data_IF_688430833276
#
_entry.id   IF_688430833276
#
_cell.length_a   1.000
_cell.length_b   1.000
_cell.length_c   1.000
_cell.angle_alpha   90.00
_cell.angle_beta   90.00
_cell.angle_gamma   90.00
#
_symmetry.space_group_name_H-M   'P 1'
#
loop_
_entity.id
_entity.type
_entity.pdbx_description
1 polymer ?
#
# COMPACT_ATOMS: atom_id res chain seq x y z
N UNK A 1 18.05 -11.57 7.81
CA UNK A 1 19.52 -11.41 7.51
C UNK A 1 20.35 -12.05 7.29
N UNK A 2 20.79 -13.08 8.24
CA UNK A 2 21.71 -14.13 8.06
C UNK A 2 20.97 -15.25 6.96
N UNK A 3 20.20 -15.91 6.53
CA UNK A 3 19.57 -16.61 5.62
C UNK A 3 18.97 -15.98 4.40
N UNK A 4 19.07 -14.91 4.27
CA UNK A 4 19.16 -14.14 2.97
C UNK A 4 20.54 -13.57 2.33
N UNK A 5 21.35 -12.83 3.24
CA UNK A 5 22.54 -12.31 2.13
C UNK A 5 23.53 -13.22 1.56
N UNK A 6 23.30 -14.93 2.15
CA UNK A 6 24.94 -15.56 1.39
C UNK A 6 24.00 -16.17 0.30
N UNK A 7 22.83 -15.98 0.31
CA UNK A 7 22.28 -16.32 -1.08
C UNK A 7 22.29 -15.25 -2.43
N UNK A 8 21.84 -14.05 -2.04
CA UNK A 8 22.00 -13.06 -2.35
C UNK A 8 23.28 -12.75 -3.11
N UNK A 9 23.87 -12.67 -2.32
CA UNK A 9 25.79 -13.05 -2.90
C UNK A 9 26.44 -13.93 -3.26
N UNK A 10 25.47 -15.16 -3.69
CA UNK A 10 25.66 -16.26 -4.19
C UNK A 10 24.62 -15.92 -5.91
N UNK A 11 24.02 -14.99 -6.10
CA UNK A 11 23.33 -14.27 -7.43
C UNK A 11 22.67 -15.20 -7.09
N UNK A 12 21.80 -15.85 -6.05
CA UNK A 12 20.44 -16.62 -6.64
C UNK A 12 19.06 -15.51 -6.60
N UNK A 13 18.91 -16.00 -7.17
CA UNK A 13 17.04 -15.77 -7.16
C UNK A 13 15.98 -15.84 -5.56
N UNK A 14 15.86 -15.00 -4.59
CA UNK A 14 15.84 -14.84 -3.23
C UNK A 14 13.58 -14.77 -2.90
N UNK A 15 13.20 -15.56 -2.52
CA UNK A 15 11.88 -14.99 -2.24
C UNK A 15 12.29 -14.98 -0.45
N UNK A 16 11.94 -13.98 0.32
CA UNK A 16 11.85 -14.04 1.46
C UNK A 16 10.44 -13.17 1.77
N UNK A 17 10.00 -14.06 3.36
CA UNK A 17 8.82 -13.65 3.69
C UNK A 17 9.86 -13.23 5.49
N UNK A 18 9.20 -12.11 5.27
CA UNK A 18 9.52 -11.38 6.77
C UNK A 18 9.09 -10.10 7.05
N UNK A 19 8.55 -9.82 8.04
CA UNK A 19 7.55 -8.72 8.73
C UNK A 19 8.73 -7.39 8.83
N UNK A 20 7.50 -6.19 8.48
CA UNK A 20 8.44 -4.72 8.83
C UNK A 20 9.13 -4.63 10.47
N UNK A 21 10.08 -4.70 10.20
CA UNK A 21 11.20 -4.03 11.01
C UNK A 21 12.05 -5.50 11.51
N UNK A 22 12.55 -6.44 10.73
CA UNK A 22 13.39 -7.32 10.65
C UNK A 22 14.81 -7.33 10.02
N UNK A 23 14.56 -6.12 9.73
CA UNK A 23 15.91 -5.74 8.67
C UNK A 23 15.99 -6.25 7.28
N UNK A 24 14.85 -6.43 6.57
CA UNK A 24 14.82 -6.32 5.35
C UNK A 24 15.70 -5.46 4.17
N UNK A 25 15.39 -4.18 4.67
CA UNK A 25 16.39 -3.16 3.61
C UNK A 25 17.24 -3.52 3.92
N UNK A 26 18.06 -3.79 5.06
CA UNK A 26 19.85 -3.95 4.94
C UNK A 26 20.29 -5.29 4.66
N UNK A 27 19.08 -6.45 4.69
CA UNK A 27 19.14 -7.79 4.25
C UNK A 27 19.57 -7.90 2.65
N UNK A 28 18.89 -6.85 1.87
CA UNK A 28 18.66 -6.62 0.60
C UNK A 28 20.11 -5.61 -0.36
N UNK A 29 19.95 -4.78 0.68
CA UNK A 29 20.69 -3.11 0.09
C UNK A 29 22.25 -4.04 0.62
N UNK A 30 22.61 -4.33 1.24
CA UNK A 30 24.39 -4.66 1.81
C UNK A 30 24.89 -5.48 0.53
N UNK A 31 24.08 -6.76 0.69
CA UNK A 31 24.85 -7.65 -0.39
C UNK A 31 24.61 -6.91 -2.11
N UNK A 32 23.84 -5.92 -2.28
CA UNK A 32 23.41 -5.29 -3.30
C UNK A 32 24.36 -4.32 -3.11
N UNK A 33 25.02 -3.25 -2.48
CA UNK A 33 25.86 -2.70 -2.46
C UNK A 33 27.30 -3.12 -2.20
N UNK A 34 27.55 -4.30 -1.97
CA UNK A 34 28.39 -5.20 -1.97
C UNK A 34 29.32 -5.63 -3.64
N UNK A 35 28.07 -6.18 -4.07
CA UNK A 35 27.77 -6.35 -5.81
C UNK A 35 28.36 -4.94 -7.01
N UNK A 36 27.92 -3.93 -6.51
CA UNK A 36 27.93 -3.18 -7.13
C UNK A 36 29.62 -2.51 -6.92
N UNK A 37 30.21 -2.51 -5.67
CA UNK A 37 31.22 -1.63 -5.73
C UNK A 37 32.61 -2.59 -6.06
N UNK A 38 32.27 -4.15 -6.53
CA UNK A 38 33.44 -5.10 -6.70
C UNK A 38 33.35 -5.31 -8.08
N UNK A 39 32.24 -4.54 -9.02
CA UNK A 39 32.12 -4.67 -10.80
C UNK A 39 32.50 -3.56 -11.05
N UNK A 40 32.73 -3.02 -11.89
CA UNK A 40 33.50 -1.79 -12.84
C UNK A 40 32.81 -0.68 -13.01
N UNK A 41 32.86 0.74 -12.47
CA UNK A 41 31.63 1.50 -13.14
C UNK A 41 32.56 1.74 -14.63
N UNK A 42 31.05 1.80 -15.51
CA UNK A 42 31.53 2.07 -16.85
C UNK A 42 31.58 3.59 -16.62
N UNK A 43 31.95 4.57 -17.85
CA UNK A 43 32.45 5.89 -17.88
C UNK A 43 31.28 6.78 -17.69
N UNK A 44 30.28 6.22 -18.01
CA UNK A 44 28.64 6.71 -17.21
C UNK A 44 28.07 5.82 -16.38
N UNK A 45 27.74 6.25 -15.24
CA UNK A 45 26.77 5.67 -14.87
C UNK A 45 25.04 4.77 -15.06
N UNK A 46 25.43 3.97 -15.90
CA UNK A 46 23.53 3.35 -15.87
C UNK A 46 22.95 2.71 -14.77
N UNK A 47 21.88 2.72 -14.65
CA UNK A 47 21.06 1.91 -13.44
C UNK A 47 21.17 0.82 -13.57
N UNK A 48 21.56 -0.05 -12.39
CA UNK A 48 22.14 -1.28 -12.14
C UNK A 48 21.08 -1.89 -11.28
N UNK A 49 20.46 -1.05 -9.99
CA UNK A 49 19.87 -1.98 -9.50
C UNK A 49 18.99 -0.98 -9.20
N UNK A 50 17.51 -1.88 -9.65
CA UNK A 50 15.98 -0.72 -9.40
C UNK A 50 15.37 -1.95 -8.10
N UNK A 51 14.82 -0.83 -6.87
CA UNK A 51 14.31 -0.96 -6.17
C UNK A 51 12.59 -0.72 -5.89
N UNK A 52 11.43 -1.33 -6.27
CA UNK A 52 10.41 -0.99 -6.67
C UNK A 52 9.79 -1.28 -5.00
N UNK A 53 8.70 -0.08 -4.90
CA UNK A 53 8.26 -0.33 -3.46
C UNK A 53 6.49 0.17 -3.99
N UNK A 54 5.66 -0.48 -2.36
CA UNK A 54 4.04 0.68 -3.06
C UNK A 54 3.84 1.64 -2.76
N UNK A 55 4.57 2.08 -1.82
CA UNK A 55 4.23 3.66 -1.08
C UNK A 55 5.31 4.69 -1.67
N UNK A 56 5.16 5.75 -1.61
CA UNK A 56 6.31 6.99 -1.40
C UNK A 56 7.20 6.81 0.01
N UNK A 57 6.61 6.58 0.94
CA UNK A 57 6.90 6.93 2.16
C UNK A 57 7.69 5.77 2.48
N UNK A 58 7.88 4.24 1.73
CA UNK A 58 8.74 3.43 2.00
C UNK A 58 10.14 3.53 1.07
N UNK A 59 9.45 4.02 -0.38
CA UNK A 59 10.27 4.95 -1.43
C UNK A 59 11.81 5.79 -0.36
N UNK A 60 11.11 6.33 0.04
CA UNK A 60 11.94 7.25 0.87
C UNK A 60 12.50 6.74 2.14
N UNK A 61 12.41 6.37 2.71
CA UNK A 61 12.34 5.10 3.98
C UNK A 61 13.73 4.19 3.13
N UNK A 62 13.34 3.73 2.40
CA UNK A 62 14.48 2.48 1.66
C UNK A 62 15.67 3.47 0.94
N UNK A 63 15.36 4.40 0.28
CA UNK A 63 16.37 5.47 0.10
C UNK A 63 17.49 6.01 0.85
N UNK A 64 16.95 6.72 2.13
CA UNK A 64 17.50 7.00 3.26
C UNK A 64 18.65 6.16 3.98
N UNK A 65 18.26 4.57 3.79
CA UNK A 65 18.68 3.69 4.01
C UNK A 65 20.31 3.52 3.34
N UNK A 66 19.82 3.07 1.95
CA UNK A 66 20.66 3.30 0.71
C UNK A 66 21.75 3.75 0.82
N UNK A 67 21.14 5.27 1.14
CA UNK A 67 22.10 6.50 1.39
C UNK A 67 23.01 6.53 2.18
N UNK A 68 22.66 6.09 3.79
CA UNK A 68 23.12 5.49 4.94
C UNK A 68 24.61 4.50 5.12
N UNK A 69 24.24 3.30 3.96
CA UNK A 69 24.80 2.05 4.34
C UNK A 69 26.19 2.19 2.78
N UNK A 70 25.80 3.56 2.01
CA UNK A 70 26.55 3.97 0.88
C UNK A 70 27.52 4.85 0.91
N UNK A 71 27.10 5.80 2.31
CA UNK A 71 27.89 6.79 2.48
C UNK A 71 29.67 6.70 1.83
N UNK A 72 30.51 5.77 2.47
CA UNK A 72 31.07 5.44 1.96
C UNK A 72 31.68 4.63 0.31
N UNK A 73 31.03 4.60 -0.23
CA UNK A 73 30.99 3.85 -1.39
C UNK A 73 31.16 4.84 -2.77
N UNK A 74 31.51 4.73 -3.82
CA UNK A 74 31.44 5.23 -4.70
C UNK A 74 30.04 5.17 -5.42
N UNK A 75 28.85 5.00 -4.68
CA UNK A 75 27.67 4.70 -5.44
C UNK A 75 26.95 5.52 -5.80
N UNK A 76 26.13 5.86 -6.82
CA UNK A 76 24.97 6.81 -6.70
C UNK A 76 23.79 6.60 -6.49
N UNK A 77 22.61 6.71 -6.11
CA UNK A 77 21.44 6.79 -5.79
C UNK A 77 20.61 7.53 -5.71
N UNK A 78 19.31 7.58 -6.25
CA UNK A 78 17.80 8.28 -6.21
C UNK A 78 16.44 7.07 -5.97
N UNK A 79 15.75 8.39 -5.83
CA UNK A 79 14.71 7.82 -5.37
C UNK A 79 13.85 8.76 -6.19
N UNK A 80 12.37 7.89 -6.93
CA UNK A 80 11.43 8.65 -7.37
C UNK A 80 9.91 8.18 -7.43
N UNK A 81 9.15 8.99 -7.10
CA UNK A 81 7.67 8.80 -6.61
C UNK A 81 7.01 9.85 -7.40
N UNK A 82 5.57 9.31 -7.33
CA UNK A 82 4.33 10.35 -7.29
C UNK A 82 4.41 11.40 -6.21
N UNK A 83 3.83 12.76 -7.26
CA UNK A 83 3.05 13.86 -5.93
C UNK A 83 4.06 14.66 -6.04
N UNK A 84 5.16 14.21 -6.31
CA UNK A 84 6.04 16.21 -6.72
C UNK A 84 6.15 16.07 -7.66
N UNK A 85 6.92 17.33 -8.02
CA UNK A 85 7.04 17.70 -9.69
C UNK A 85 8.55 16.89 -10.14
N UNK A 86 7.92 16.25 -11.42
CA UNK A 86 9.23 15.29 -12.26
C UNK A 86 10.15 16.05 -12.67
N UNK A 87 10.48 17.13 -13.03
CA UNK A 87 11.65 17.88 -13.37
C UNK A 87 12.90 17.78 -12.54
N UNK A 88 12.69 17.91 -11.08
CA UNK A 88 13.62 17.47 -9.98
C UNK A 88 14.37 16.34 -10.28
N UNK A 89 13.45 14.99 -10.33
CA UNK A 89 13.65 13.73 -10.43
C UNK A 89 14.40 13.12 -11.85
N UNK A 90 13.94 13.74 -13.47
CA UNK A 90 14.61 14.03 -14.26
C UNK A 90 15.93 14.43 -13.92
N UNK A 91 16.22 15.31 -13.65
CA UNK A 91 17.47 16.05 -13.49
C UNK A 91 18.38 15.57 -12.72
N UNK A 92 17.99 14.81 -12.02
CA UNK A 92 18.75 13.91 -10.89
C UNK A 92 19.16 12.18 -11.84
N UNK A 93 18.17 11.92 -12.29
CA UNK A 93 18.22 10.83 -13.39
C UNK A 93 19.35 11.06 -14.45
N UNK A 94 19.17 12.12 -15.12
CA UNK A 94 20.29 12.60 -16.10
C UNK A 94 21.63 13.15 -15.52
N UNK A 95 21.83 12.79 -14.51
CA UNK A 95 23.32 12.99 -14.18
C UNK A 95 23.93 11.52 -13.72
N UNK A 96 22.78 10.12 -13.69
CA UNK A 96 23.37 8.97 -13.56
C UNK A 96 23.61 8.41 -12.29
N UNK A 97 22.71 7.48 -11.96
CA UNK A 97 22.78 6.83 -11.02
C UNK A 97 23.03 5.14 -10.66
N UNK A 98 23.35 4.72 -9.80
CA UNK A 98 23.90 3.29 -9.83
C UNK A 98 22.30 2.22 -9.12
N UNK A 99 21.94 2.96 -8.19
CA UNK A 99 20.63 2.54 -7.16
C UNK A 99 19.14 3.54 -8.00
N UNK A 100 18.36 2.74 -8.10
CA UNK A 100 16.67 3.67 -7.96
C UNK A 100 16.04 3.52 -7.32
N UNK A 101 15.24 3.68 -6.56
CA UNK A 101 14.10 3.18 -5.38
C UNK A 101 12.84 4.24 -5.80
N UNK A 102 12.01 3.16 -6.11
CA UNK A 102 10.89 3.68 -7.10
C UNK A 102 9.77 3.43 -6.11
N UNK A 103 8.46 3.76 -6.67
CA UNK A 103 7.03 3.54 -7.07
C UNK A 103 7.04 3.00 -8.45
N UNK A 104 5.78 2.20 -8.67
CA UNK A 104 5.54 1.66 -9.99
C UNK A 104 5.50 2.71 -10.96
N UNK A 105 4.26 3.60 -10.70
CA UNK A 105 3.50 4.48 -11.70
C UNK A 105 4.16 5.45 -12.28
N UNK A 106 5.10 6.30 -10.95
CA UNK A 106 6.66 7.17 -11.29
C UNK A 106 7.59 6.54 -12.35
N UNK A 107 7.99 5.93 -11.90
CA UNK A 107 8.85 5.16 -12.37
C UNK A 107 8.21 4.76 -14.15
N UNK A 108 7.12 4.34 -14.33
CA UNK A 108 6.67 4.19 -16.03
C UNK A 108 6.60 5.31 -16.16
N UNK A 109 6.04 6.73 -15.92
CA UNK A 109 6.32 7.89 -16.46
C UNK A 109 7.35 8.89 -16.78
N UNK A 110 8.31 8.56 -15.77
CA UNK A 110 9.53 8.51 -16.14
C UNK A 110 10.37 8.00 -17.51
N UNK A 111 10.01 6.87 -17.48
CA UNK A 111 10.92 5.86 -18.42
C UNK A 111 9.97 6.03 -20.04
N UNK A 112 8.44 6.33 -19.68
CA UNK A 112 7.98 7.36 -21.19
C UNK A 112 8.51 8.16 -21.64
N UNK A 113 8.52 9.14 -21.05
CA UNK A 113 9.39 10.53 -20.93
C UNK A 113 10.96 9.93 -21.39
N UNK A 114 11.52 9.19 -21.29
CA UNK A 114 13.31 8.97 -21.83
C UNK A 114 13.93 9.55 -20.80
N UNK A 115 13.61 9.80 -19.51
CA UNK A 115 14.50 9.99 -18.62
C UNK A 115 15.19 9.11 -17.92
N UNK A 116 15.05 7.64 -17.72
CA UNK A 116 15.47 6.44 -17.14
C UNK A 116 15.54 5.41 -18.25
N UNK A 117 16.79 4.53 -18.03
CA UNK A 117 16.68 3.19 -19.13
C UNK A 117 16.83 1.70 -18.39
N UNK A 118 16.11 0.73 -18.64
CA UNK A 118 16.30 -0.55 -17.99
C UNK A 118 17.43 -1.59 -18.31
N UNK A 119 17.69 -0.85 -19.51
CA UNK A 119 18.67 -2.29 -20.18
C UNK A 119 19.66 -2.34 -19.84
N UNK A 120 20.13 -1.45 -18.74
CA UNK A 120 21.18 -2.40 -17.44
C UNK A 120 21.35 -2.79 -15.87
N UNK A 121 19.79 -3.12 -16.15
CA UNK A 121 19.43 -3.73 -14.90
C UNK A 121 20.32 -5.11 -14.67
N UNK A 122 21.05 -5.00 -13.49
CA UNK A 122 21.77 -6.40 -13.20
C UNK A 122 20.89 -6.61 -12.12
N UNK A 123 19.93 -6.38 -10.71
CA UNK A 123 19.46 -6.42 -10.13
C UNK A 123 17.63 -5.87 -9.61
N UNK A 124 16.87 -6.34 -9.74
CA UNK A 124 15.70 -5.88 -9.06
C UNK A 124 15.03 -6.64 -8.10
N UNK A 125 15.17 -5.57 -7.28
CA UNK A 125 14.38 -5.81 -6.08
C UNK A 125 12.44 -5.40 -5.73
N UNK A 126 11.75 -6.41 -5.39
CA UNK A 126 10.37 -5.96 -5.02
C UNK A 126 10.49 -6.15 -3.43
N UNK A 127 10.10 -4.55 -2.60
CA UNK A 127 10.11 -5.09 -1.10
C UNK A 127 8.67 -4.47 -1.19
N UNK A 128 7.72 -5.39 -0.25
CA UNK A 128 6.62 -5.62 0.03
C UNK A 128 5.71 -6.05 -1.19
N UNK A 129 6.03 -7.09 -1.93
CA UNK A 129 5.37 -7.61 -3.57
C UNK A 129 4.11 -8.07 -2.93
N UNK A 130 3.51 -8.40 -1.78
CA UNK A 130 2.30 -8.59 -1.54
C UNK A 130 1.45 -7.30 -1.79
N UNK A 131 1.74 -5.95 -1.00
CA UNK A 131 1.60 -5.01 -1.13
C UNK A 131 0.86 -4.20 -2.33
N UNK A 132 2.20 -4.53 -2.84
CA UNK A 132 2.46 -3.74 -4.39
C UNK A 132 1.00 -4.78 -5.34
N UNK A 133 0.73 -6.08 -4.78
CA UNK A 133 -0.36 -6.76 -5.19
C UNK A 133 -1.77 -6.36 -5.23
N UNK A 134 -1.89 -5.92 -3.92
CA UNK A 134 -3.40 -5.54 -3.07
C UNK A 134 -3.72 -4.00 -3.80
N UNK A 135 -3.04 -3.26 -4.38
CA UNK A 135 -2.54 -1.66 -5.16
C UNK A 135 -3.09 -1.99 -6.72
N UNK A 136 -3.07 -3.56 -7.21
CA UNK A 136 -2.77 -3.59 -8.12
C UNK A 136 -1.41 -3.09 -9.25
N UNK A 137 -0.64 -3.07 -8.59
CA UNK A 137 0.32 -2.31 -9.48
C UNK A 137 1.11 -3.72 -10.25
N UNK A 138 0.27 -5.07 -10.36
CA UNK A 138 0.93 -6.21 -10.94
C UNK A 138 1.35 -5.48 -12.48
N UNK A 139 0.37 -4.90 -12.92
CA UNK A 139 0.64 -4.97 -14.57
C UNK A 139 1.60 -3.76 -15.03
N UNK A 140 1.66 -2.63 -13.62
CA UNK A 140 2.56 -1.54 -14.09
C UNK A 140 4.48 -2.52 -13.55
N UNK A 141 4.07 -3.41 -12.63
CA UNK A 141 5.43 -4.40 -12.54
C UNK A 141 6.10 -4.87 -13.56
N UNK A 142 4.79 -5.98 -14.36
CA UNK A 142 4.54 -6.66 -15.34
C UNK A 142 5.30 -5.57 -16.77
N UNK A 143 4.67 -4.18 -17.08
CA UNK A 143 5.26 -3.51 -17.71
C UNK A 143 6.60 -3.08 -17.63
N UNK A 144 7.33 -2.73 -16.45
CA UNK A 144 8.64 -2.31 -15.60
C UNK A 144 9.76 -3.96 -16.48
N UNK A 145 9.25 -4.79 -16.04
CA UNK A 145 9.82 -6.46 -15.96
C UNK A 145 10.30 -6.15 -17.08
N UNK A 146 9.33 -6.05 -18.46
CA UNK A 146 9.24 -6.12 -19.66
C UNK A 146 10.34 -5.29 -20.65
N UNK A 147 10.71 -4.46 -19.86
CA UNK A 147 12.12 -3.76 -20.49
C UNK A 147 13.40 -3.70 -19.91
N UNK A 148 13.50 -5.00 -18.90
CA UNK A 148 14.43 -5.23 -18.51
C UNK A 148 15.49 -6.04 -19.19
N UNK A 149 16.88 -6.59 -18.84
CA UNK A 149 17.71 -7.44 -19.18
C UNK A 149 16.75 -9.12 -19.36
N UNK A 150 16.87 -9.92 -20.08
CA UNK A 150 16.81 -11.38 -18.98
C UNK A 150 17.53 -11.58 -18.05
N UNK A 151 18.48 -11.59 -18.50
CA UNK A 151 20.04 -12.03 -17.19
C UNK A 151 19.70 -11.38 -16.78
N UNK A 152 19.54 -11.05 -15.21
CA UNK A 152 19.31 -10.32 -13.90
C UNK A 152 18.80 -11.28 -12.82
N UNK A 153 19.54 -10.84 -11.39
CA UNK A 153 18.72 -11.54 -10.27
C UNK A 153 17.60 -10.50 -9.73
N UNK A 154 16.98 -11.52 -9.52
CA UNK A 154 15.89 -10.85 -9.08
C UNK A 154 15.20 -11.13 -7.30
N UNK A 155 15.40 -10.69 -6.45
CA UNK A 155 14.92 -10.60 -5.49
C UNK A 155 13.31 -10.22 -4.51
N UNK A 156 12.42 -10.68 -4.00
CA UNK A 156 10.88 -10.74 -3.70
C UNK A 156 11.27 -10.28 -2.27
N UNK A 157 10.61 -9.68 -1.50
CA UNK A 157 10.81 -9.65 0.06
C UNK A 157 8.86 -9.28 -0.05
N UNK A 158 8.46 -9.75 1.07
CA UNK A 158 6.60 -10.12 1.15
C UNK A 158 6.61 -10.29 2.85
N UNK A 159 5.58 -9.75 3.02
CA UNK A 159 5.22 -10.31 4.63
C UNK A 159 4.31 -11.68 4.69
N UNK A 160 3.78 -12.13 3.25
CA UNK A 160 3.18 -13.48 3.26
C UNK A 160 3.10 -14.27 2.57
N UNK A 161 3.18 -15.28 2.49
CA UNK A 161 3.28 -16.47 0.90
C UNK A 161 1.92 -16.53 0.33
N UNK A 162 1.35 -15.78 0.70
CA UNK A 162 -0.06 -16.03 -0.07
C UNK A 162 0.30 -16.90 -1.58
N UNK A 163 -1.22 -17.14 -2.17
CA UNK A 163 -1.35 -18.41 -3.60
C UNK A 163 -0.94 -17.08 -4.64
N UNK A 164 -1.07 -15.93 -4.39
CA UNK A 164 -1.15 -14.95 -5.18
C UNK A 164 0.30 -14.54 -5.66
N UNK A 165 1.23 -14.30 -4.47
CA UNK A 165 2.07 -14.10 -4.31
C UNK A 165 3.08 -15.06 -4.47
N UNK A 166 3.16 -16.33 -4.73
CA UNK A 166 3.71 -17.61 -4.98
C UNK A 166 3.33 -17.47 -6.77
N UNK A 167 2.27 -17.00 -7.06
CA UNK A 167 2.02 -16.69 -8.72
C UNK A 167 2.77 -15.67 -9.53
N UNK A 168 2.71 -14.62 -8.85
CA UNK A 168 3.69 -13.42 -9.22
C UNK A 168 5.39 -13.72 -8.99
N UNK A 169 5.36 -14.57 -7.90
CA UNK A 169 6.71 -14.85 -8.06
C UNK A 169 7.27 -15.85 -9.10
N UNK A 170 6.41 -16.95 -9.36
CA UNK A 170 6.68 -17.50 -10.51
C UNK A 170 7.12 -16.84 -11.77
N UNK A 171 6.24 -15.71 -12.24
CA UNK A 171 6.63 -15.07 -13.19
C UNK A 171 7.79 -14.01 -13.20
N UNK A 172 7.96 -13.78 -12.24
CA UNK A 172 9.46 -13.41 -12.05
C UNK A 172 10.82 -13.79 -11.43
N UNK A 173 10.83 -14.85 -10.76
CA UNK A 173 12.08 -15.24 -9.97
C UNK A 173 12.46 -16.59 -11.18
N UNK A 174 13.68 -16.97 -11.50
CA UNK A 174 14.03 -17.97 -11.37
C UNK A 174 14.58 -19.37 -10.23
N UNK A 175 14.01 -20.18 -10.45
CA UNK A 175 14.62 -20.87 -8.96
C UNK A 175 14.82 -20.37 -7.72
N UNK A 176 13.94 -19.59 -7.49
CA UNK A 176 14.35 -18.63 -6.08
C UNK A 176 14.71 -19.48 -5.07
N UNK A 177 15.34 -18.73 -4.17
CA UNK A 177 15.63 -19.58 -2.74
C UNK A 177 14.59 -19.23 -2.01
N UNK A 178 13.85 -19.87 -1.04
CA UNK A 178 12.73 -19.45 -0.12
C UNK A 178 13.40 -19.21 0.90
N UNK A 179 13.14 -18.32 1.89
CA UNK A 179 13.22 -17.23 3.05
C UNK A 179 12.47 -17.47 3.96
N UNK A 180 11.94 -17.97 5.13
CA UNK A 180 11.26 -18.05 5.56
C UNK A 180 11.57 -16.76 7.16
N UNK A 181 11.52 -16.01 7.35
CA UNK A 181 11.42 -15.26 8.78
C UNK A 181 10.07 -16.10 9.78
N UNK A 182 10.61 -16.21 10.94
CA UNK A 182 9.12 -16.60 11.90
C UNK A 182 8.15 -16.89 11.22
N UNK A 183 7.25 -17.24 11.94
CA UNK A 183 5.58 -17.33 11.43
C UNK A 183 4.57 -15.79 11.39
N UNK A 184 3.93 -15.55 11.00
CA UNK A 184 3.32 -14.47 10.83
C UNK A 184 2.26 -14.12 12.30
N UNK A 185 1.75 -14.97 12.93
CA UNK A 185 1.15 -15.18 14.07
C UNK A 185 1.98 -14.65 15.24
N UNK A 186 3.52 -14.70 14.91
CA UNK A 186 4.08 -14.15 16.67
C UNK A 186 4.23 -12.67 16.85
N UNK A 187 3.91 -11.86 16.10
CA UNK A 187 3.55 -10.75 16.28
C UNK A 187 2.32 -10.05 16.94
N UNK A 188 1.61 -10.98 16.68
CA UNK A 188 -0.39 -11.11 17.17
C UNK A 188 0.14 -11.40 18.88
N UNK A 189 0.73 -12.48 19.31
CA UNK A 189 0.65 -12.83 20.25
C UNK A 189 1.72 -12.00 21.38
N UNK A 190 2.54 -11.18 20.75
CA UNK A 190 3.32 -10.32 21.51
C UNK A 190 2.98 -8.93 21.94
N UNK A 191 1.90 -8.20 21.48
CA UNK A 191 0.70 -7.38 21.46
C UNK A 191 -0.20 -7.60 22.07
N UNK A 192 -0.76 -6.74 23.21
CA UNK A 192 -1.90 -6.61 23.89
C UNK A 192 -2.83 -6.20 23.75
N UNK A 193 -3.76 -7.29 22.79
CA UNK A 193 -5.05 -6.91 22.00
C UNK A 193 -6.41 -6.63 22.93
N UNK A 194 -7.07 -5.65 22.74
CA UNK A 194 -8.70 -5.17 23.67
C UNK A 194 -9.30 -4.88 22.83
N UNK A 195 -10.56 -5.07 22.37
CA UNK A 195 -11.78 -4.75 21.98
C UNK A 195 -12.64 -4.20 22.58
N UNK A 196 -13.25 -2.68 22.70
CA UNK A 196 -14.17 -2.06 23.27
C UNK A 196 -15.56 -2.46 22.28
N UNK A 197 -16.74 -2.75 22.82
CA UNK A 197 -17.68 -2.62 22.52
C UNK A 197 -18.15 -1.01 22.41
N UNK A 198 -18.86 -0.45 21.85
CA UNK A 198 -19.20 0.89 21.63
C UNK A 198 -20.17 1.20 20.37
N UNK A 199 -21.18 2.44 20.56
CA UNK A 199 -21.90 2.77 19.76
C UNK A 199 -21.17 3.77 18.55
N UNK A 200 -21.40 3.26 17.28
CA UNK A 200 -20.39 4.11 16.50
C UNK A 200 -20.66 5.70 16.23
N UNK A 201 -21.73 6.14 17.11
CA UNK A 201 -21.65 7.64 17.20
C UNK A 201 -20.72 8.04 18.56
N UNK A 202 -20.27 7.34 19.32
CA UNK A 202 -19.67 7.39 20.67
C UNK A 202 -17.94 7.08 20.35
N UNK A 203 -17.78 6.28 19.75
CA UNK A 203 -16.19 6.38 19.55
C UNK A 203 -15.15 7.25 19.69
N UNK A 204 -15.87 8.64 18.48
CA UNK A 204 -14.74 9.63 19.33
C UNK A 204 -14.40 10.41 20.62
N UNK A 205 -15.87 9.97 21.29
CA UNK A 205 -15.77 10.66 23.06
C UNK A 205 -14.77 9.53 23.65
N UNK A 206 -15.04 8.35 23.44
CA UNK A 206 -14.28 7.01 23.73
C UNK A 206 -12.41 6.93 23.51
N UNK A 207 -12.16 7.47 22.35
CA UNK A 207 -11.11 7.58 22.22
C UNK A 207 -10.10 8.93 22.79
N UNK A 208 -10.86 9.89 22.67
CA UNK A 208 -11.00 11.04 22.94
C UNK A 208 -10.19 11.19 24.53
N UNK A 209 -11.13 10.48 25.77
CA UNK A 209 -11.30 9.97 26.89
C UNK A 209 -10.25 9.06 27.22
N UNK A 210 -10.00 7.68 26.49
CA UNK A 210 -8.57 7.13 26.53
C UNK A 210 -7.16 7.74 26.32
N UNK A 211 -7.02 8.29 25.40
CA UNK A 211 -5.84 8.76 25.01
C UNK A 211 -5.11 10.19 26.32
N UNK A 212 -6.83 11.02 26.80
CA UNK A 212 -6.44 12.40 27.87
C UNK A 212 -6.27 11.29 29.13
N UNK A 213 -7.27 10.19 29.62
CA UNK A 213 -7.26 9.60 31.03
C UNK A 213 -5.92 8.99 31.01
N UNK A 214 -5.68 8.19 29.99
CA UNK A 214 -4.60 7.37 29.89
C UNK A 214 -3.04 7.89 29.49
N UNK A 215 -3.70 9.93 29.63
CA UNK A 215 -2.27 10.27 29.48
C UNK A 215 -1.03 10.08 28.09
N UNK A 216 -1.56 8.96 27.34
CA UNK A 216 -1.07 8.86 25.74
C UNK A 216 -0.03 9.79 25.17
N UNK A 217 0.98 8.91 24.73
CA UNK A 217 1.69 9.83 23.47
C UNK A 217 1.58 9.02 22.54
N UNK A 218 2.16 9.42 21.34
CA UNK A 218 2.42 8.59 20.20
C UNK A 218 1.25 7.43 20.01
N UNK A 219 0.41 7.82 19.46
CA UNK A 219 -1.07 7.25 19.51
C UNK A 219 -1.34 6.83 17.63
N UNK A 220 -1.49 6.11 17.42
CA UNK A 220 -1.72 5.79 15.58
C UNK A 220 -3.18 4.97 15.31
N UNK A 221 -3.71 5.86 14.85
CA UNK A 221 -5.49 5.62 15.19
C UNK A 221 -5.76 5.25 13.48
N UNK A 222 -5.66 3.85 13.16
CA UNK A 222 -6.57 3.43 11.86
C UNK A 222 -8.16 4.46 11.53
N UNK A 223 -8.48 4.49 10.66
CA UNK A 223 -9.79 4.99 9.90
C UNK A 223 -9.93 3.97 8.76
N UNK A 224 -11.12 3.97 7.76
CA UNK A 224 -11.29 3.08 6.57
C UNK A 224 -11.41 4.02 5.41
N UNK A 225 -12.12 5.46 5.61
CA UNK A 225 -12.22 6.58 5.27
C UNK A 225 -11.30 7.63 4.80
N UNK A 226 -10.68 8.34 4.14
CA UNK A 226 -10.14 9.57 4.50
C UNK A 226 -10.84 10.91 4.97
N UNK A 227 -12.10 10.75 4.50
CA UNK A 227 -13.39 11.82 5.48
C UNK A 227 -13.23 11.63 6.82
N UNK A 228 -13.34 10.17 7.02
CA UNK A 228 -13.06 9.73 8.70
C UNK A 228 -12.15 10.71 9.15
N UNK A 229 -10.56 10.06 9.06
CA UNK A 229 -9.43 10.68 9.34
C UNK A 229 -9.70 12.21 9.28
N UNK A 230 -9.95 12.98 8.94
CA UNK A 230 -9.81 14.39 8.85
C UNK A 230 -11.14 14.76 9.74
N UNK A 231 -12.40 14.41 9.74
CA UNK A 231 -13.56 14.72 10.83
C UNK A 231 -12.59 13.92 12.33
N UNK A 232 -12.15 13.20 12.34
CA UNK A 232 -11.30 12.20 13.67
C UNK A 232 -10.64 13.58 14.08
N UNK A 233 -9.44 13.45 13.15
CA UNK A 233 -8.23 14.27 13.60
C UNK A 233 -8.94 16.22 14.04
N UNK A 234 -9.98 16.81 12.83
CA UNK A 234 -10.70 17.56 13.67
C UNK A 234 -11.44 17.96 15.63
N UNK A 235 -11.61 16.66 15.17
CA UNK A 235 -12.54 16.53 16.51
C UNK A 235 -11.36 16.57 17.82
N UNK A 236 -10.17 15.76 17.67
CA UNK A 236 -9.40 15.59 18.72
C UNK A 236 -8.56 17.04 18.73
N UNK A 237 -8.26 17.80 17.58
CA UNK A 237 -7.93 19.11 17.71
C UNK A 237 -8.62 20.07 18.58
N UNK A 238 -10.24 19.98 18.49
CA UNK A 238 -11.20 20.29 19.28
C UNK A 238 -11.30 20.43 20.57
N UNK A 239 -11.05 18.92 20.92
CA UNK A 239 -10.32 18.60 22.33
C UNK A 239 -9.45 18.71 22.91
N UNK A 240 -8.52 19.03 22.68
CA UNK A 240 -6.81 20.01 23.23
C UNK A 240 -5.60 19.02 23.00
N UNK A 241 -5.90 17.87 21.70
CA UNK A 241 -5.77 16.96 21.67
C UNK A 241 -4.38 17.09 20.36
N UNK A 242 -3.18 17.40 20.07
CA UNK A 242 -2.40 17.36 18.76
C UNK A 242 -2.67 16.36 18.07
N UNK A 243 -2.83 16.50 16.83
CA UNK A 243 -3.23 15.13 15.83
C UNK A 243 -2.82 15.82 14.57
N UNK A 244 -2.45 14.96 13.86
CA UNK A 244 -2.47 15.01 12.25
C UNK A 244 -3.17 13.94 11.56
N UNK A 245 -4.06 14.26 9.99
CA UNK A 245 -3.77 12.96 9.36
C UNK A 245 -3.09 12.75 8.22
N UNK A 246 -2.87 11.77 7.73
CA UNK A 246 -2.52 11.19 6.60
C UNK A 246 -2.94 10.38 5.67
N UNK A 247 -3.28 10.36 4.84
CA UNK A 247 -3.96 9.44 3.39
C UNK A 247 -3.79 10.33 2.08
N UNK A 248 -4.22 9.75 1.41
CA UNK A 248 -4.01 9.68 -0.22
C UNK A 248 -3.75 11.12 -0.86
N UNK A 249 -5.51 12.15 -0.18
CA UNK A 249 -6.00 13.51 -0.42
C UNK A 249 -4.97 14.77 -0.02
N UNK A 250 -3.68 13.83 1.15
CA UNK A 250 -2.86 15.19 1.41
C UNK A 250 -1.80 15.21 0.90
N UNK A 251 -1.15 16.17 0.21
CA UNK A 251 -0.10 16.46 -0.34
C UNK A 251 1.16 15.74 0.00
N UNK A 252 2.18 15.61 -1.07
CA UNK A 252 3.31 14.90 0.25
C UNK A 252 3.91 15.84 0.98
N UNK A 253 4.55 17.18 1.15
CA UNK A 253 4.74 17.68 2.27
C UNK A 253 4.41 17.49 3.51
N UNK A 254 2.51 17.87 3.15
CA UNK A 254 1.63 17.52 4.28
C UNK A 254 2.02 16.30 5.13
N UNK A 255 2.19 15.24 4.26
CA UNK A 255 2.25 13.78 4.98
C UNK A 255 3.68 13.39 5.18
N UNK A 256 4.59 14.11 4.88
CA UNK A 256 5.63 14.12 5.64
C UNK A 256 6.28 15.02 6.67
N UNK A 257 5.79 16.20 6.47
CA UNK A 257 5.66 17.19 8.06
C UNK A 257 4.58 16.45 8.90
N UNK A 258 3.65 15.41 8.59
CA UNK A 258 2.44 15.17 9.62
C UNK A 258 3.48 13.55 9.95
N UNK A 259 4.15 13.20 9.27
CA UNK A 259 4.88 12.04 10.00
C UNK A 259 6.48 12.51 10.58
N UNK A 260 7.00 12.99 10.10
CA UNK A 260 8.16 14.19 11.01
C UNK A 260 7.55 14.81 12.26
N UNK A 261 6.62 15.52 12.43
CA UNK A 261 6.06 16.20 13.73
C UNK A 261 5.83 14.47 14.95
N UNK A 262 5.09 13.82 14.14
CA UNK A 262 4.75 12.17 14.89
C UNK A 262 6.05 12.01 15.51
N UNK A 263 7.23 11.86 14.58
CA UNK A 263 8.71 11.08 14.87
C UNK A 263 9.01 11.45 15.87
N UNK A 264 8.68 12.74 16.39
CA UNK A 264 9.73 14.18 17.00
C UNK A 264 8.80 14.18 18.11
N UNK A 265 7.66 13.65 18.49
CA UNK A 265 6.28 13.91 19.78
C UNK A 265 5.66 15.78 19.78
N UNK A 266 5.80 16.24 18.73
CA UNK A 266 5.38 17.39 18.29
C UNK A 266 3.78 16.95 18.12
N UNK A 267 3.32 16.18 17.64
CA UNK A 267 2.24 15.89 17.50
C UNK A 267 2.12 13.94 18.20
N UNK A 268 0.47 14.25 19.09
CA UNK A 268 0.16 13.32 19.99
C UNK A 268 -0.17 11.97 19.21
N UNK A 269 -1.25 12.36 18.34
CA UNK A 269 -1.90 11.49 17.41
C UNK A 269 -1.94 11.41 15.48
N UNK A 270 -1.64 10.33 15.38
CA UNK A 270 -1.25 10.75 13.82
C UNK A 270 -2.94 9.41 13.64
N UNK A 271 -3.53 10.20 12.87
CA UNK A 271 -4.88 9.42 12.25
C UNK A 271 -4.65 8.78 10.87
N UNK A 272 -4.56 7.72 10.43
CA UNK A 272 -3.93 7.37 9.21
C UNK A 272 -5.18 6.25 8.55
N UNK A 273 -5.21 6.74 7.38
CA UNK A 273 -6.06 5.44 6.35
C UNK A 273 -4.94 4.23 6.19
N UNK A 274 -5.06 2.71 5.93
CA UNK A 274 -4.58 1.48 5.77
C UNK A 274 -3.31 1.90 4.73
N UNK A 275 -4.02 2.42 3.58
CA UNK A 275 -2.96 2.82 2.44
C UNK A 275 -1.82 3.42 2.54
N UNK A 276 -2.28 4.43 3.63
CA UNK A 276 -1.50 6.05 3.78
C UNK A 276 -0.27 5.16 4.75
N UNK A 277 -0.77 4.74 6.25
CA UNK A 277 0.10 3.80 7.05
C UNK A 277 0.64 3.13 7.29
N UNK A 278 0.99 2.30 5.80
CA UNK A 278 1.67 0.89 5.13
C UNK A 278 3.03 1.62 4.55
N UNK A 279 3.99 1.17 5.33
CA UNK A 279 4.88 1.52 4.82
C UNK A 279 6.14 2.80 5.70
N UNK A 280 4.83 2.96 6.39
CA UNK A 280 5.13 4.41 7.49
C UNK A 280 6.19 3.56 8.40
N UNK A 281 7.18 4.14 8.13
CA UNK A 281 8.78 3.84 9.70
C UNK A 281 8.67 4.28 10.84
N UNK A 282 7.36 4.11 11.81
CA UNK A 282 7.09 4.50 12.35
C UNK A 282 7.89 3.11 14.15
N UNK A 283 8.44 3.52 14.60
CA UNK A 283 9.09 2.68 15.50
C UNK A 283 8.56 2.53 16.88
N UNK A 284 8.09 1.18 17.08
CA UNK A 284 7.70 0.84 18.15
C UNK A 284 6.53 1.94 18.91
N UNK A 285 5.64 1.98 18.38
CA UNK A 285 4.47 3.14 19.50
C UNK A 285 3.99 1.83 20.19
N UNK A 286 3.56 2.91 21.04
CA UNK A 286 3.01 2.24 22.18
C UNK A 286 1.21 2.34 22.50
N UNK A 287 0.97 3.23 21.41
CA UNK A 287 -0.66 2.67 21.79
C UNK A 287 -1.13 2.78 20.14
N UNK A 288 -1.66 1.57 19.27
CA UNK A 288 -2.43 1.60 18.13
C UNK A 288 -3.83 1.19 18.18
N UNK A 289 -5.00 2.17 17.73
CA UNK A 289 -5.95 1.90 17.52
C UNK A 289 -7.20 1.68 16.43
N UNK A 290 -7.34 0.75 16.09
CA UNK A 290 -8.67 0.31 15.31
C UNK A 290 -9.79 1.32 15.39
N UNK A 291 -9.89 2.37 15.50
CA UNK A 291 -11.14 3.45 15.35
C UNK A 291 -12.21 2.42 14.57
N UNK A 292 -12.00 2.11 13.00
CA UNK A 292 -12.88 1.29 12.20
C UNK A 292 -11.89 -0.10 12.20
N UNK A 293 -12.93 -1.14 12.05
CA UNK A 293 -12.14 -2.39 11.97
C UNK A 293 -11.76 -1.97 10.37
N UNK A 294 -10.60 -3.11 9.96
CA UNK A 294 -10.31 -3.29 8.32
C UNK A 294 -11.35 -4.07 8.01
N UNK A 295 -12.08 -4.13 6.71
CA UNK A 295 -12.19 -4.85 5.94
C UNK A 295 -12.00 -6.21 5.41
N UNK A 296 -10.47 -6.19 5.39
CA UNK A 296 -9.48 -7.31 5.42
C UNK A 296 -9.03 -7.96 6.04
N UNK A 297 -9.10 -9.18 6.67
CA UNK A 297 -8.27 -9.21 8.37
C UNK A 297 -7.07 -9.42 8.43
N UNK A 298 -6.40 -9.44 7.15
CA UNK A 298 -5.15 -9.57 7.26
C UNK A 298 -4.22 -7.91 7.36
N UNK A 299 -5.23 -7.30 6.98
CA UNK A 299 -5.00 -5.52 7.51
C UNK A 299 -4.57 -5.24 8.80
N UNK A 300 -5.67 -6.36 9.89
CA UNK A 300 -5.38 -5.98 11.31
C UNK A 300 -4.37 -6.45 11.88
N UNK A 301 -3.67 -7.50 11.48
CA UNK A 301 -2.38 -8.05 11.94
C UNK A 301 -1.21 -7.03 11.43
N UNK A 302 -0.89 -6.05 9.97
CA UNK A 302 -0.31 -5.61 9.80
C UNK A 302 -0.41 -3.80 10.47
N UNK A 303 -1.50 -3.48 11.06
CA UNK A 303 -2.30 -2.44 11.94
C UNK A 303 -1.24 -2.81 12.63
N UNK A 304 -1.69 -3.49 14.20
CA UNK A 304 -1.51 -3.52 15.34
C UNK A 304 0.17 -4.23 15.49
N UNK A 305 0.77 -4.68 14.33
CA UNK A 305 2.03 -5.00 14.23
C UNK A 305 3.01 -3.58 13.80
N UNK A 306 2.36 -2.28 14.21
CA UNK A 306 3.52 -1.03 14.26
C UNK A 306 3.10 -1.50 15.84
N UNK A 307 2.97 -1.89 16.80
CA UNK A 307 3.19 -2.06 18.20
C UNK A 307 3.97 -2.83 18.47
N UNK A 308 4.48 -3.55 20.30
CA UNK A 308 4.71 -4.53 20.25
C UNK A 308 5.89 -5.27 20.11
N UNK A 309 7.17 -4.70 19.28
CA UNK A 309 8.53 -5.21 18.71
C UNK A 309 9.61 -4.88 19.24
N UNK A 310 10.39 -5.81 19.60
CA UNK A 310 11.79 -5.99 19.93
C UNK A 310 11.86 -6.05 21.53
N UNK A 311 10.50 -6.66 22.61
CA UNK A 311 10.78 -6.67 23.28
C UNK A 311 10.16 -5.66 24.35
N UNK A 312 9.33 -4.61 23.59
CA UNK A 312 8.73 -3.55 24.49
C UNK A 312 7.10 -4.05 24.08
N UNK A 313 6.46 -4.06 25.16
CA UNK A 313 4.81 -4.13 25.31
C UNK A 313 4.32 -3.26 24.70
N UNK A 314 3.36 -3.76 23.74
CA UNK A 314 2.31 -2.45 23.07
C UNK A 314 1.01 -2.59 23.31
N UNK A 315 0.24 -1.70 23.15
CA UNK A 315 -1.53 -2.19 23.43
C UNK A 315 -2.13 -1.79 21.75
N UNK A 316 -2.50 -2.69 21.23
CA UNK A 316 -3.65 -2.71 20.41
C UNK A 316 -5.48 -2.40 20.53
N UNK A 317 -5.82 -1.39 20.52
CA UNK A 317 -7.24 -1.09 20.96
C UNK A 317 -8.36 -1.34 19.82
N UNK A 318 -9.22 -2.27 19.65
CA UNK A 318 -10.42 -1.81 18.95
C UNK A 318 -11.38 -1.58 19.23
N UNK A 319 -12.03 -0.79 18.14
CA UNK A 319 -13.72 -0.01 18.41
C UNK A 319 -14.13 -0.58 17.70
N UNK A 320 -15.36 -1.56 18.36
CA UNK A 320 -16.47 -2.48 17.15
C UNK A 320 -17.61 -1.72 18.07
N UNK A 321 -18.49 -1.55 16.62
CA UNK A 321 -19.58 -1.17 16.97
C UNK A 321 -20.45 -2.58 16.06
N UNK A 322 -21.68 -2.36 16.65
CA UNK A 322 -23.13 -3.77 15.66
C UNK A 322 -22.92 -3.64 13.93
N UNK A 323 -22.56 -2.87 13.54
CA UNK A 323 -22.02 -2.90 11.92
C UNK A 323 -21.28 -3.85 11.73
N UNK A 324 -19.93 -3.68 12.93
CA UNK A 324 -18.35 -4.31 12.99
C UNK A 324 -18.36 -5.45 13.13
N UNK A 325 -18.99 -6.24 13.61
CA UNK A 325 -19.48 -7.74 14.20
C UNK A 325 -18.79 -8.72 13.37
N UNK A 326 -18.94 -8.67 12.46
CA UNK A 326 -18.99 -9.75 10.88
C UNK A 326 -17.58 -9.20 10.75
N UNK A 327 -16.67 -8.27 10.43
CA UNK A 327 -14.99 -8.25 10.80
C UNK A 327 -14.63 -8.39 11.79
N UNK A 328 -15.00 -8.28 13.10
CA UNK A 328 -13.98 -8.63 14.11
C UNK A 328 -14.43 -10.51 14.05
N UNK A 329 -14.84 -11.29 13.95
CA UNK A 329 -15.41 -12.37 13.04
C UNK A 329 -14.82 -12.97 12.59
N UNK A 330 -14.31 -12.51 11.45
CA UNK A 330 -13.30 -12.83 10.54
C UNK A 330 -11.68 -12.37 10.89
N UNK A 331 -11.44 -11.55 12.02
CA UNK A 331 -10.18 -11.29 12.26
C UNK A 331 -10.12 -12.39 13.66
N UNK A 332 -11.42 -12.82 14.18
CA UNK A 332 -10.61 -13.69 15.02
C UNK A 332 -10.81 -15.04 14.17
N UNK A 333 -11.08 -15.66 13.35
CA UNK A 333 -10.77 -16.48 12.29
C UNK A 333 -9.15 -16.61 11.96
N UNK A 334 -9.21 -15.46 11.67
CA UNK A 334 -7.59 -15.26 11.31
C UNK A 334 -6.80 -15.47 12.27
N UNK A 335 -6.89 -14.90 13.49
CA UNK A 335 -6.11 -15.15 14.70
C UNK A 335 -6.10 -16.06 15.19
N UNK A 336 -7.02 -17.12 14.94
CA UNK A 336 -6.93 -18.52 16.00
C UNK A 336 -7.45 -18.62 17.32
N UNK A 337 -7.61 -17.03 17.44
CA UNK A 337 -8.33 -15.98 19.18
C UNK A 337 -9.05 -15.28 18.63
N UNK A 338 -10.41 -15.80 20.30
CA UNK A 338 -11.23 -14.59 20.21
C UNK A 338 -10.27 -13.37 20.55
N UNK A 339 -11.14 -12.28 20.46
CA UNK A 339 -10.64 -10.61 21.13
C UNK A 339 -10.88 -10.33 22.61
N UNK A 340 -10.27 -10.27 23.70
CA UNK A 340 -10.83 -10.10 24.70
C UNK A 340 -11.55 -8.52 24.55
N UNK A 341 -13.00 -8.87 24.79
CA UNK A 341 -13.87 -7.89 24.51
C UNK A 341 -14.48 -7.32 25.81
N UNK A 342 -14.63 -6.05 25.82
CA UNK A 342 -15.03 -5.22 27.41
C UNK A 342 -15.99 -4.22 26.79
N UNK A 343 -16.72 -3.42 27.81
CA UNK A 343 -17.46 -2.72 27.53
C UNK A 343 -17.06 -1.62 28.76
N UNK A 344 -17.01 -0.59 28.40
CA UNK A 344 -16.11 1.10 28.50
C UNK A 344 -17.60 1.56 29.98
N UNK A 345 -17.80 1.60 31.14
CA UNK A 345 -18.33 2.26 32.02
C UNK A 345 -18.50 3.63 31.23
N UNK A 346 -19.84 3.90 31.54
CA UNK A 346 -20.78 5.23 30.69
C UNK A 346 -20.70 5.06 29.13
N UNK A 347 -20.57 3.78 28.35
CA UNK A 347 -20.26 3.98 26.89
C UNK A 347 -21.24 2.72 26.92
N UNK A 348 -21.84 1.95 27.56
CA UNK A 348 -22.93 0.95 27.26
C UNK A 348 -23.31 1.09 25.70
N UNK A 349 -23.23 -0.12 24.90
CA UNK A 349 -23.89 0.27 23.77
C UNK A 349 -25.34 -0.14 23.89
N UNK A 350 -25.89 0.88 23.08
CA UNK A 350 -27.27 1.57 23.31
C UNK A 350 -27.78 -0.01 22.02
N UNK A 351 -29.08 -0.80 22.38
CA UNK A 351 -29.32 -1.84 21.36
C UNK A 351 -30.00 -1.25 20.08
N UNK A 352 -29.55 -0.09 19.67
CA UNK A 352 -30.21 0.34 18.42
C UNK A 352 -29.34 0.25 17.34
N UNK A 353 -29.43 -1.39 17.40
CA UNK A 353 -28.75 -2.27 15.84
C UNK A 353 -29.97 -2.05 14.97
N UNK A 354 -29.43 -1.69 13.37
CA UNK A 354 -30.61 -1.15 12.54
C UNK A 354 -30.75 -2.42 12.13
N UNK A 355 -32.20 -2.95 11.53
CA UNK A 355 -32.68 -4.32 11.35
C UNK A 355 -31.93 -4.92 10.11
N UNK A 356 -31.29 -5.85 10.66
CA UNK A 356 -30.80 -6.58 9.70
C UNK A 356 -31.43 -6.39 8.13
N UNK A 357 -30.85 -5.80 7.35
CA UNK A 357 -31.44 -5.51 5.28
C UNK A 357 -31.71 -7.14 5.65
N UNK A 358 -32.83 -8.12 5.31
CA UNK A 358 -33.20 -9.47 4.96
C UNK A 358 -32.46 -8.94 3.73
N UNK A 359 -31.65 -9.90 3.20
CA UNK A 359 -31.21 -10.03 2.14
C UNK A 359 -32.21 -10.24 1.16
N UNK A 360 -32.45 -9.85 -0.17
CA UNK A 360 -33.31 -9.51 -0.88
C UNK A 360 -33.34 -11.04 -1.61
N UNK A 361 -33.59 -12.32 -1.60
CA UNK A 361 -33.52 -13.53 -1.99
C UNK A 361 -34.32 -13.04 -3.55
N UNK A 362 -34.19 -12.76 -4.37
CA UNK A 362 -34.74 -12.99 -5.61
C UNK A 362 -34.75 -14.56 -5.92
N UNK A 363 -35.90 -15.28 -5.42
CA UNK A 363 -36.54 -16.52 -6.30
C UNK A 363 -36.66 -16.24 -6.90
N UNK A 364 -36.02 -16.05 -8.01
CA UNK A 364 -36.93 -15.99 -9.56
C UNK A 364 -37.51 -18.04 -9.79
N UNK A 365 -39.20 -17.63 -9.54
CA UNK A 365 -39.78 -18.57 -9.77
C UNK A 365 -39.97 -19.21 -11.70
N UNK A 366 -39.07 -20.18 -11.70
CA UNK A 366 -39.59 -20.88 -12.87
C UNK A 366 -40.98 -21.62 -12.18
N UNK A 367 -41.99 -21.18 -12.81
CA UNK A 367 -43.59 -21.36 -13.24
C UNK A 367 -43.39 -22.13 -14.45
N UNK A 368 -43.41 -23.68 -14.62
CA UNK A 368 -43.79 -24.27 -15.72
C UNK A 368 -45.77 -24.73 -15.60
N UNK A 369 -46.15 -23.76 -16.35
CA UNK A 369 -47.55 -24.32 -16.57
C UNK A 369 -47.67 -24.43 -18.13
N UNK A 370 -48.09 -25.61 -18.61
CA UNK A 370 -48.53 -26.30 -20.11
C UNK A 370 -49.90 -25.98 -20.13
N UNK A 371 -50.55 -25.52 -21.28
CA UNK A 371 -51.47 -25.94 -22.09
C UNK A 371 -51.68 -24.72 -22.69
N UNK A 372 -51.51 -25.36 -24.22
CA UNK A 372 -52.89 -25.29 -25.21
C UNK A 372 -53.44 -23.95 -26.18
N UNK A 373 -52.94 -24.13 -27.33
CA UNK A 373 -54.24 -23.57 -27.82
C UNK A 373 -53.89 -22.44 -29.15
N UNK A 374 -53.52 -22.38 -30.17
CA UNK A 374 -53.74 -21.88 -31.27
C UNK A 374 -53.21 -20.91 -31.79
N UNK A 375 -52.73 -20.39 -33.10
CA UNK A 375 -53.31 -20.40 -34.72
C UNK A 375 -53.98 -19.02 -34.27
N UNK A 376 -53.19 -17.45 -34.91
CA UNK A 376 -53.26 -17.42 -36.10
C UNK A 376 -51.60 -16.26 -36.81
N UNK A 377 -51.61 -16.70 -37.87
CA UNK A 377 -50.57 -15.94 -39.23
C UNK A 377 -50.81 -14.56 -39.51
N UNK A 378 -49.96 -13.54 -39.48
CA UNK A 378 -49.85 -12.68 -40.27
C UNK A 378 -48.57 -12.35 -40.50
N UNK A 379 -47.17 -12.17 -41.37
CA UNK A 379 -46.48 -11.47 -41.62
C UNK A 379 -46.67 -10.05 -42.74
N UNK A 380 -46.15 -9.20 -43.51
CA UNK A 380 -44.80 -8.60 -42.78
C UNK A 380 -45.09 -7.26 -43.33
N UNK A 381 -44.61 -5.86 -43.27
CA UNK A 381 -44.46 -4.74 -44.55
C UNK A 381 -43.38 -4.07 -44.38
N UNK A 382 -42.48 -4.55 -45.06
CA UNK A 382 -41.32 -4.22 -45.85
C UNK A 382 -41.51 -2.40 -46.11
N UNK A 383 -40.93 -1.42 -45.67
CA UNK A 383 -40.79 -0.13 -47.00
C UNK A 383 -39.36 0.35 -45.76
N UNK A 384 -38.20 0.34 -46.72
CA UNK A 384 -37.13 0.88 -47.70
C UNK A 384 -37.62 2.41 -48.25
N UNK A 385 -36.37 3.10 -47.40
CA UNK A 385 -35.96 3.78 -48.65
C UNK A 385 -34.34 4.24 -48.06
N UNK A 386 -33.28 4.12 -49.30
CA UNK A 386 -32.10 4.60 -49.05
C UNK A 386 -32.44 5.98 -49.90
N UNK A 387 -31.57 6.74 -50.86
CA UNK A 387 -30.58 7.80 -50.08
C UNK A 387 -30.30 9.11 -50.94
N UNK A 388 -30.06 10.01 -50.88
CA UNK A 388 -29.44 11.65 -51.99
C UNK A 388 -29.07 12.31 -50.92
N UNK A 389 -27.70 12.52 -51.19
CA UNK A 389 -26.61 13.35 -51.55
C UNK A 389 -26.60 13.91 -53.43
N UNK A 390 -26.09 14.62 -53.36
CA UNK A 390 -24.94 15.72 -53.33
C UNK A 390 -24.58 17.28 -53.40
N UNK A 391 -23.80 17.59 -53.24
CA UNK A 391 -23.12 18.87 -54.27
C UNK A 391 -23.16 20.19 -53.60
N UNK A 392 -22.15 21.36 -53.27
CA UNK A 392 -21.22 21.39 -54.03
C UNK A 392 -20.40 22.90 -53.76
N UNK A 393 -19.54 22.89 -54.15
CA UNK A 393 -18.47 23.96 -54.63
C UNK A 393 -18.44 25.51 -53.18
N UNK A 394 -17.43 26.02 -52.71
CA UNK A 394 -16.18 26.12 -53.73
C UNK A 394 -15.61 27.83 -53.01
N UNK A 395 -14.32 27.85 -53.32
CA UNK A 395 -13.49 28.61 -53.14
C UNK A 395 -12.63 29.28 -52.27
N UNK A 396 -11.55 28.92 -51.77
CA UNK A 396 -10.23 30.29 -51.93
C UNK A 396 -9.93 30.92 -50.61
N UNK A 397 -8.83 30.89 -50.59
CA UNK A 397 -7.88 32.35 -50.16
C UNK A 397 -7.02 31.93 -48.83
N UNK A 398 -6.08 31.72 -49.58
CA UNK A 398 -4.90 31.46 -48.71
C UNK A 398 -3.77 33.31 -48.99
N UNK A 399 -3.42 34.08 -48.60
CA UNK A 399 -2.52 33.47 -47.32
C UNK A 399 -1.49 35.42 -46.83
N UNK A 400 -1.44 35.35 -45.61
CA UNK A 400 -0.74 36.67 -45.36
C UNK A 400 0.36 35.86 -44.38
N UNK A 401 1.83 36.45 -44.42
CA UNK A 401 2.94 36.54 -43.61
C UNK A 401 2.96 37.55 -43.21
N UNK A 402 3.48 37.75 -41.87
CA UNK A 402 4.32 38.81 -41.02
C UNK A 402 4.70 38.25 -39.54
N UNK A 403 6.04 37.68 -39.49
CA UNK A 403 7.31 38.68 -38.51
C UNK A 403 6.82 39.87 -37.92
N UNK A 404 7.00 39.47 -36.20
CA UNK A 404 8.48 39.69 -35.58
C UNK A 404 8.83 39.07 -34.91
#
# INVERSE_FOLDING_TARGET
QEKAIPHILAGKDVLASAQTGTGKTAGFTLPVLQYLSETKHPKFRPLRALVLTPTRELAAQVYDNVREYSSYLNIHSAVVFGGVKAASQIATLRRGVDILVATPGRLLDLHDQKAVSFKRIDVLILDEADRMLDMGFVRDINKIISFMPAKRQNLMFSATFSKDIKQLAQGILRNPVMVEAEPENSTAEMVTQKAYQVDKNKKTEVVTNLIKNGNWNQVLIFMRTKHGANKLTKKLLQSGISAAAIHGNKSQGARTKALSNFKTNDIRVLVATDIAARGLDIPLLPHVINFELPNIPEDYVHRIGRTGRAGASGEAISLVCSEETEYQREIEKLLGKKLSTEIIEGYEPTDNAPPKRAATQTKGSFNKNTSGGNKSKRKPHFKGNKPSSPSGRGRTGAPKKKRY
#
